data_IF_741203682343
#
_entry.id   IF_741203682343
#
_cell.length_a   1.000
_cell.length_b   1.000
_cell.length_c   1.000
_cell.angle_alpha   90.00
_cell.angle_beta   90.00
_cell.angle_gamma   90.00
#
_symmetry.space_group_name_H-M   'P 1'
#
loop_
_entity.id
_entity.type
_entity.pdbx_description
1 polymer ?
#
# COMPACT_ATOMS: atom_id res chain seq x y z
N UNK A 1 -10.78 -57.07 -2.30
CA UNK A 1 -9.31 -56.42 -2.18
C UNK A 1 -9.88 -55.31 -1.41
N UNK A 2 -9.69 -54.72 0.10
CA UNK A 2 -10.20 -53.69 0.91
C UNK A 2 -9.41 -53.22 1.43
N UNK A 3 -8.83 -52.32 1.09
CA UNK A 3 -7.37 -51.99 2.41
C UNK A 3 -8.15 -50.71 2.86
N UNK A 4 -8.50 -50.61 3.94
CA UNK A 4 -8.87 -49.98 4.88
C UNK A 4 -7.65 -48.86 5.49
N UNK A 5 -8.10 -47.54 5.24
CA UNK A 5 -6.59 -46.57 5.61
C UNK A 5 -6.64 -46.20 7.16
N UNK A 6 -5.47 -46.71 7.42
CA UNK A 6 -5.16 -46.39 9.23
C UNK A 6 -4.79 -44.87 9.34
N UNK A 7 -6.13 -44.42 9.94
CA UNK A 7 -6.19 -42.80 10.50
C UNK A 7 -4.87 -42.76 11.62
N UNK A 8 -4.01 -41.84 11.42
CA UNK A 8 -2.68 -42.06 11.99
C UNK A 8 -3.11 -40.16 12.91
N UNK A 9 -3.37 -40.48 14.15
CA UNK A 9 -3.45 -39.21 14.87
C UNK A 9 -2.84 -38.50 15.33
N UNK A 10 -2.11 -37.40 15.24
CA UNK A 10 -0.62 -36.57 15.19
C UNK A 10 -0.67 -36.23 16.68
N UNK A 11 0.26 -36.44 17.36
CA UNK A 11 0.74 -36.48 18.53
C UNK A 11 0.72 -35.19 19.32
N UNK A 12 0.01 -34.83 20.98
CA UNK A 12 -0.18 -34.02 21.40
C UNK A 12 0.83 -33.23 22.10
N UNK A 13 0.43 -32.05 21.86
CA UNK A 13 1.78 -31.43 22.33
C UNK A 13 2.11 -30.41 20.91
N UNK A 14 1.63 -30.38 20.10
CA UNK A 14 1.92 -29.56 18.54
C UNK A 14 0.75 -28.03 18.57
N UNK A 15 0.87 -27.17 19.31
CA UNK A 15 0.11 -25.70 19.03
C UNK A 15 -1.41 -26.01 18.22
N UNK A 16 -1.64 -26.41 18.20
CA UNK A 16 -2.67 -26.59 16.67
C UNK A 16 -3.16 -24.98 16.26
N UNK A 17 -2.22 -24.79 15.20
CA UNK A 17 -2.39 -23.71 14.48
C UNK A 17 -4.08 -23.37 14.48
N UNK A 18 -4.76 -22.50 15.14
CA UNK A 18 -5.76 -21.98 15.02
C UNK A 18 -5.86 -21.21 13.66
N UNK A 19 -6.22 -21.70 12.52
CA UNK A 19 -6.41 -21.29 11.66
C UNK A 19 -8.14 -20.63 11.53
N UNK A 20 -8.22 -20.07 12.79
CA UNK A 20 -9.81 -19.55 12.99
C UNK A 20 -9.96 -18.21 13.16
N UNK A 21 -8.93 -17.38 12.61
CA UNK A 21 -9.41 -16.17 12.29
C UNK A 21 -8.90 -15.47 10.88
N UNK A 22 -9.08 -16.28 9.75
CA UNK A 22 -8.97 -16.05 8.34
C UNK A 22 -10.60 -16.11 8.40
N UNK A 23 -10.92 -14.40 8.03
CA UNK A 23 -12.02 -13.67 7.44
C UNK A 23 -12.03 -12.07 7.72
N UNK A 24 -11.53 -11.79 9.17
CA UNK A 24 -11.90 -10.46 9.13
C UNK A 24 -11.51 -9.43 8.70
N UNK A 25 -10.24 -9.40 7.82
CA UNK A 25 -9.52 -8.44 6.46
C UNK A 25 -10.91 -8.44 5.81
N UNK A 26 -10.90 -9.44 5.24
CA UNK A 26 -12.15 -9.21 3.87
C UNK A 26 -13.35 -8.69 4.19
N UNK A 27 -14.05 -8.97 5.31
CA UNK A 27 -15.24 -8.21 5.57
C UNK A 27 -14.83 -5.95 5.91
N UNK A 28 -14.12 -6.37 6.60
CA UNK A 28 -13.65 -4.57 7.06
C UNK A 28 -13.08 -4.23 5.46
N UNK A 29 -12.60 -4.06 4.24
CA UNK A 29 -13.02 -3.90 3.38
C UNK A 29 -13.97 -4.29 2.26
N UNK A 30 -14.61 -5.56 2.35
CA UNK A 30 -16.23 -5.52 1.52
C UNK A 30 -17.03 -4.73 2.03
N UNK A 31 -17.32 -4.57 3.65
CA UNK A 31 -18.40 -4.05 4.17
C UNK A 31 -18.07 -2.61 4.15
N UNK A 32 -16.87 -2.15 3.66
CA UNK A 32 -16.55 -0.28 3.55
C UNK A 32 -17.88 0.07 3.21
N UNK A 33 -18.04 1.45 3.58
CA UNK A 33 -19.60 1.91 2.96
C UNK A 33 -18.86 3.41 2.77
N UNK A 34 -17.68 3.88 2.08
CA UNK A 34 -17.36 5.09 1.72
C UNK A 34 -15.83 4.73 1.46
N UNK A 35 -15.18 5.52 0.75
CA UNK A 35 -13.76 5.52 0.29
C UNK A 35 -13.22 6.07 1.64
N UNK A 36 -13.43 6.70 2.78
CA UNK A 36 -13.14 6.77 3.84
C UNK A 36 -12.38 5.24 4.46
N UNK A 37 -13.79 4.69 4.47
CA UNK A 37 -13.06 3.42 4.86
C UNK A 37 -12.13 2.35 4.54
N UNK A 38 -12.33 2.41 3.08
CA UNK A 38 -11.14 2.03 2.33
C UNK A 38 -10.03 2.47 2.86
N UNK A 39 -9.93 3.55 3.11
CA UNK A 39 -8.46 4.32 3.53
C UNK A 39 -8.10 3.83 4.99
N UNK A 40 -9.25 3.88 6.00
CA UNK A 40 -9.16 3.52 7.21
C UNK A 40 -8.63 1.91 7.22
N UNK A 41 -9.28 1.49 6.61
CA UNK A 41 -8.68 -0.60 6.16
C UNK A 41 -7.41 -0.88 6.05
N UNK A 42 -6.90 0.70 5.27
CA UNK A 42 -5.39 0.70 4.89
C UNK A 42 -4.46 0.86 5.87
N UNK A 43 -4.88 1.95 6.56
CA UNK A 43 -4.28 2.48 7.77
C UNK A 43 -4.08 1.52 8.92
N UNK A 44 -4.91 0.44 9.13
CA UNK A 44 -4.92 -0.69 10.00
C UNK A 44 -3.83 -1.43 9.20
N UNK A 45 -4.31 -1.89 8.15
CA UNK A 45 -3.21 -2.74 7.55
C UNK A 45 -1.76 -1.91 7.75
N UNK A 46 -1.07 -1.04 7.54
CA UNK A 46 -0.27 -0.53 7.53
C UNK A 46 0.45 0.17 9.02
N UNK A 47 -0.69 -0.76 9.73
CA UNK A 47 -0.19 -0.27 11.23
C UNK A 47 -0.01 -1.81 11.57
N UNK A 48 -0.68 -2.68 11.20
CA UNK A 48 -0.40 -4.21 11.42
C UNK A 48 -1.13 -4.55 12.24
N UNK A 49 -1.98 -3.73 12.41
CA UNK A 49 -3.77 -3.91 12.90
C UNK A 49 -4.28 -5.10 12.12
N UNK A 50 -3.94 -5.54 10.61
CA UNK A 50 -4.45 -6.14 9.69
C UNK A 50 -3.56 -7.08 9.18
N UNK A 51 -3.26 -8.33 9.08
CA UNK A 51 -2.04 -9.46 8.66
C UNK A 51 -2.37 -9.07 7.15
N UNK A 52 -3.26 -8.64 6.14
CA UNK A 52 -3.73 -8.56 4.71
C UNK A 52 -4.01 -7.39 4.12
N UNK A 53 -4.54 -7.13 2.99
CA UNK A 53 -5.14 -6.47 2.34
C UNK A 53 -5.23 -6.88 1.05
N UNK A 54 -6.79 -6.53 0.32
CA UNK A 54 -7.13 -6.92 -1.06
C UNK A 54 -6.14 -6.94 -2.12
N UNK A 55 -4.94 -6.54 -1.97
CA UNK A 55 -3.81 -6.17 -3.29
C UNK A 55 -2.31 -7.13 -2.38
N UNK A 56 -2.53 -7.56 -1.01
CA UNK A 56 -1.18 -7.83 -0.82
C UNK A 56 -1.66 -9.24 1.20
N UNK A 57 -1.76 -10.13 0.63
CA UNK A 57 -1.91 -11.07 1.10
C UNK A 57 -0.90 -11.61 2.01
N UNK A 58 -0.04 -10.69 2.76
CA UNK A 58 1.28 -11.15 3.99
C UNK A 58 0.77 -9.56 4.85
N UNK A 59 1.78 -9.57 5.88
CA UNK A 59 1.84 -8.59 6.31
C UNK A 59 2.62 -7.50 5.94
N UNK A 60 2.52 -6.64 6.61
CA UNK A 60 4.29 -5.34 6.02
C UNK A 60 5.25 -5.78 6.00
N UNK A 61 5.99 -5.66 4.84
CA UNK A 61 7.46 -6.18 4.82
C UNK A 61 8.56 -5.19 5.82
N UNK A 62 9.04 -5.79 6.56
CA UNK A 62 10.40 -5.31 7.42
C UNK A 62 10.67 -3.68 6.70
N UNK A 63 11.09 -3.76 5.59
CA UNK A 63 11.36 -2.65 4.57
C UNK A 63 10.54 -1.36 4.47
N UNK A 64 8.87 -1.37 4.27
CA UNK A 64 7.94 -0.76 4.50
C UNK A 64 7.98 -0.07 5.84
N UNK A 65 8.20 -0.95 6.73
CA UNK A 65 7.82 0.50 8.51
C UNK A 65 8.52 1.85 8.20
N UNK A 66 9.94 1.93 7.76
CA UNK A 66 9.94 2.80 8.45
C UNK A 66 9.41 4.34 7.11
N UNK A 67 8.70 3.52 6.37
CA UNK A 67 7.98 4.11 5.28
C UNK A 67 6.49 4.57 5.58
N UNK A 68 5.94 3.86 7.02
CA UNK A 68 4.23 3.90 7.32
C UNK A 68 4.24 4.91 7.84
N UNK A 69 4.73 5.82 8.55
CA UNK A 69 4.32 7.13 9.04
C UNK A 69 3.60 8.60 7.61
N UNK A 70 4.75 8.62 6.67
CA UNK A 70 4.55 9.40 5.56
C UNK A 70 3.55 8.58 4.85
N UNK A 71 3.31 7.09 4.41
CA UNK A 71 1.98 6.27 4.03
C UNK A 71 0.70 7.00 4.26
N UNK A 72 0.07 7.20 5.82
CA UNK A 72 -0.33 7.33 6.14
C UNK A 72 -1.03 8.94 6.18
N UNK A 73 0.26 9.85 5.97
CA UNK A 73 0.27 11.22 5.79
C UNK A 73 -0.79 11.32 4.38
N UNK A 74 -0.26 10.45 3.34
CA UNK A 74 -0.80 10.50 1.92
C UNK A 74 -2.84 10.42 1.98
N UNK A 75 -2.48 8.96 2.86
CA UNK A 75 -4.46 9.35 2.89
C UNK A 75 -5.36 10.25 3.94
N UNK A 76 -4.44 11.42 4.28
CA UNK A 76 -5.27 12.25 4.86
C UNK A 76 -5.67 13.07 3.87
N UNK A 77 -5.23 13.02 2.84
CA UNK A 77 -5.39 13.12 1.08
C UNK A 77 -6.46 12.93 0.15
N UNK A 78 -6.69 11.26 0.64
CA UNK A 78 -7.63 10.49 0.28
C UNK A 78 -6.69 9.56 -0.87
N UNK A 79 -5.04 9.60 -0.33
CA UNK A 79 -4.61 8.85 -1.40
C UNK A 79 -4.12 7.44 -0.77
N UNK A 80 -4.73 6.38 -1.85
CA UNK A 80 -4.73 4.82 -0.94
C UNK A 80 -3.41 4.52 -1.31
N UNK A 81 -2.67 3.84 -0.88
CA UNK A 81 -1.46 3.71 -0.80
C UNK A 81 -1.28 1.90 -1.22
N UNK A 82 -0.79 1.26 -2.25
CA UNK A 82 -1.10 0.22 -2.12
C UNK A 82 0.63 -0.60 -2.38
N UNK A 83 1.61 0.29 -2.85
CA UNK A 83 2.46 -0.29 -3.12
C UNK A 83 3.84 0.66 -3.03
N UNK A 84 5.03 0.37 -1.95
CA UNK A 84 6.10 1.06 -1.73
C UNK A 84 7.16 0.30 -1.53
N UNK A 85 8.23 0.86 -1.76
CA UNK A 85 9.73 0.39 -1.38
C UNK A 85 10.62 1.60 -1.33
N UNK A 86 11.27 1.38 -0.33
CA UNK A 86 12.00 2.06 0.31
C UNK A 86 13.75 2.59 -1.05
N UNK A 87 14.29 4.01 -1.09
CA UNK A 87 15.71 3.55 -1.42
C UNK A 87 16.35 2.41 -0.19
N UNK A 88 17.45 1.73 -1.46
CA UNK A 88 18.66 0.78 -0.29
C UNK A 88 19.75 1.44 -1.57
N UNK A 89 20.88 1.13 -0.94
CA UNK A 89 22.32 1.26 -1.36
C UNK A 89 23.40 0.61 -0.12
N UNK A 90 23.84 -0.44 -0.37
CA UNK A 90 24.02 -1.33 0.02
C UNK A 90 25.56 -0.92 -0.81
N UNK A 91 26.37 -0.35 0.29
CA UNK A 91 28.00 0.19 -0.31
C UNK A 91 28.57 -1.12 -0.54
N UNK A 92 28.95 -2.15 0.25
CA UNK A 92 29.36 -3.03 0.56
C UNK A 92 28.74 -4.39 0.11
N UNK A 93 29.17 -5.54 -0.47
CA UNK A 93 28.71 -7.34 -0.73
C UNK A 93 28.82 -7.81 0.35
N UNK A 94 27.76 -8.02 0.35
CA UNK A 94 27.41 -9.42 2.07
C UNK A 94 27.20 -10.41 1.66
N UNK A 95 27.70 -11.57 2.45
CA UNK A 95 27.43 -12.71 1.91
C UNK A 95 25.94 -13.79 2.29
N UNK A 96 25.16 -14.21 1.64
CA UNK A 96 23.85 -14.61 1.58
C UNK A 96 24.07 -16.31 1.66
N UNK A 97 23.95 -16.31 3.17
CA UNK A 97 23.38 -18.62 2.68
C UNK A 97 22.54 -18.99 2.54
N UNK A 98 22.34 -19.45 1.35
CA UNK A 98 21.21 -19.51 0.86
C UNK A 98 20.56 -21.45 1.58
N UNK A 99 20.04 -21.59 2.13
CA UNK A 99 19.56 -23.19 2.46
C UNK A 99 18.46 -23.11 1.58
N UNK A 100 18.27 -23.44 1.16
CA UNK A 100 17.58 -23.96 -0.26
C UNK A 100 17.94 -24.70 -0.66
N UNK A 101 16.63 -25.96 -0.79
CA UNK A 101 16.58 -27.53 -1.73
C UNK A 101 17.52 -27.53 -2.53
N UNK A 102 19.21 -28.21 -2.71
CA UNK A 102 19.92 -29.11 -3.77
C UNK A 102 19.32 -29.23 -5.03
N UNK A 103 18.35 -28.88 -5.47
CA UNK A 103 17.27 -29.04 -6.69
C UNK A 103 16.94 -27.20 -6.93
N UNK A 104 17.22 -26.26 -6.53
CA UNK A 104 17.27 -25.18 -6.83
C UNK A 104 18.19 -24.53 -7.53
N UNK A 105 19.39 -24.86 -7.75
CA UNK A 105 20.48 -24.00 -8.47
C UNK A 105 21.15 -23.01 -7.47
N UNK A 106 20.49 -22.48 -6.92
CA UNK A 106 20.79 -21.22 -6.00
C UNK A 106 22.42 -21.25 -5.24
N UNK A 107 23.29 -20.53 -5.24
CA UNK A 107 24.39 -21.39 -4.77
C UNK A 107 24.52 -20.13 -3.81
N UNK A 108 25.66 -20.15 -2.92
CA UNK A 108 25.75 -19.25 -1.60
C UNK A 108 26.67 -17.95 -2.30
N UNK A 109 26.46 -17.22 -1.94
CA UNK A 109 27.29 -16.31 -2.70
C UNK A 109 27.42 -14.72 -1.71
N UNK A 110 28.21 -13.61 -2.42
CA UNK A 110 28.03 -12.63 -2.03
C UNK A 110 26.99 -11.63 -2.79
N UNK A 111 26.34 -11.14 -2.49
CA UNK A 111 25.43 -10.15 -3.17
C UNK A 111 25.62 -8.58 -2.89
N UNK A 112 25.70 -7.59 -4.02
CA UNK A 112 25.15 -6.34 -3.41
C UNK A 112 23.84 -5.80 -3.92
N UNK A 113 23.01 -5.10 -3.49
CA UNK A 113 21.84 -4.27 -4.45
C UNK A 113 21.84 -2.77 -3.90
N UNK A 114 20.92 -2.59 -5.07
CA UNK A 114 20.19 -1.07 -4.96
C UNK A 114 19.16 -1.31 -5.00
N UNK A 115 18.13 -0.65 -4.52
CA UNK A 115 16.52 0.09 -4.56
C UNK A 115 16.49 0.96 -5.00
N UNK A 116 15.88 1.44 -6.04
CA UNK A 116 15.01 3.17 -6.43
C UNK A 116 13.90 3.15 -5.14
N UNK A 117 13.56 4.02 -4.79
CA UNK A 117 12.64 4.57 -4.04
C UNK A 117 11.49 4.49 -5.34
N UNK A 118 9.99 3.69 -4.38
CA UNK A 118 8.97 3.23 -5.87
C UNK A 118 7.73 3.51 -4.76
N UNK A 119 6.83 3.77 -5.41
CA UNK A 119 5.25 4.64 -4.37
C UNK A 119 4.44 4.49 -5.93
N UNK A 120 3.20 3.50 -5.19
CA UNK A 120 1.86 3.89 -5.95
C UNK A 120 1.00 3.48 -5.26
N UNK A 121 -0.23 4.70 -5.41
CA UNK A 121 -1.33 5.12 -4.87
C UNK A 121 -2.47 5.00 -6.05
N UNK A 122 -3.88 4.85 -5.51
CA UNK A 122 -4.96 4.88 -6.26
C UNK A 122 -5.28 6.69 -5.26
N UNK A 123 -5.66 7.81 -6.70
CA UNK A 123 -5.71 8.99 -6.63
C UNK A 123 -7.71 9.05 -6.90
N UNK A 124 -8.01 9.50 -5.76
CA UNK A 124 -9.70 9.65 -5.81
C UNK A 124 -10.23 10.51 -6.61
N UNK A 125 -9.93 10.46 -7.78
CA UNK A 125 -10.40 11.51 -8.80
C UNK A 125 -12.20 12.29 -8.87
N UNK A 126 -12.72 11.40 -8.97
CA UNK A 126 -14.45 11.70 -8.50
C UNK A 126 -14.64 12.29 -6.90
N UNK A 127 -13.65 12.27 -6.44
CA UNK A 127 -14.44 13.01 -4.54
C UNK A 127 -13.60 14.03 -4.79
N UNK A 128 -12.34 14.66 -5.82
CA UNK A 128 -11.72 16.06 -5.94
C UNK A 128 -12.49 17.27 -6.69
N UNK A 129 -11.75 18.01 -6.09
CA UNK A 129 -12.16 19.16 -7.16
C UNK A 129 -11.62 19.11 -8.70
N UNK A 130 -11.81 19.24 -9.65
CA UNK A 130 -11.42 19.11 -11.04
C UNK A 130 -10.21 19.95 -10.87
N UNK A 131 -10.10 20.80 -10.64
CA UNK A 131 -9.12 21.76 -10.75
C UNK A 131 -7.96 21.68 -9.91
N UNK A 132 -8.33 21.73 -8.65
CA UNK A 132 -7.21 21.04 -7.30
C UNK A 132 -6.63 19.53 -8.01
N UNK A 133 -7.64 18.87 -8.56
CA UNK A 133 -6.84 17.55 -8.87
C UNK A 133 -5.60 17.95 -10.28
N UNK A 134 -6.53 18.34 -10.98
CA UNK A 134 -5.35 19.25 -12.19
C UNK A 134 -4.37 19.71 -11.92
N UNK A 135 -4.83 20.44 -10.94
CA UNK A 135 -3.40 21.17 -10.04
C UNK A 135 -2.67 20.49 -9.68
N UNK A 136 -2.57 18.78 -8.75
CA UNK A 136 -1.69 18.56 -8.41
C UNK A 136 -1.03 17.28 -8.98
N UNK A 137 -1.88 17.21 -10.56
CA UNK A 137 -0.97 16.39 -11.46
C UNK A 137 -0.06 17.28 -11.77
N UNK A 138 0.06 18.29 -12.32
CA UNK A 138 1.01 19.48 -12.77
C UNK A 138 2.13 19.71 -11.92
N UNK A 139 1.57 19.91 -10.34
CA UNK A 139 2.59 19.77 -9.34
C UNK A 139 3.60 18.44 -9.32
N UNK A 140 3.30 17.49 -9.86
CA UNK A 140 4.11 16.10 -9.34
C UNK A 140 4.68 16.36 -10.57
N UNK A 141 3.90 16.66 -12.04
CA UNK A 141 5.16 16.54 -13.25
C UNK A 141 6.35 17.59 -13.48
N UNK A 142 6.22 18.54 -12.76
CA UNK A 142 7.07 19.51 -12.52
C UNK A 142 8.05 19.32 -11.56
N UNK A 143 7.97 17.83 -10.66
CA UNK A 143 9.21 17.56 -10.09
C UNK A 143 10.41 16.59 -10.40
N UNK A 144 11.02 17.59 -10.66
CA UNK A 144 12.63 16.97 -11.62
C UNK A 144 13.20 15.87 -11.00
N UNK A 145 12.77 15.44 -9.90
CA UNK A 145 13.18 14.11 -9.33
C UNK A 145 12.35 13.01 -8.78
N UNK A 146 11.69 13.05 -9.72
CA UNK A 146 10.76 11.66 -10.34
C UNK A 146 10.56 11.49 -11.14
N UNK A 147 10.16 10.43 -11.60
CA UNK A 147 9.14 9.68 -12.99
C UNK A 147 7.99 9.32 -12.57
N UNK A 148 6.92 9.75 -13.19
CA UNK A 148 5.53 9.57 -13.19
C UNK A 148 5.00 8.73 -14.64
N UNK A 149 4.28 7.91 -13.90
CA UNK A 149 3.08 7.31 -14.48
C UNK A 149 1.63 6.85 -14.37
N UNK A 150 1.06 7.38 -14.93
CA UNK A 150 -0.61 7.47 -14.31
C UNK A 150 -1.52 6.26 -15.67
N UNK A 151 -1.91 5.88 -14.63
CA UNK A 151 -3.11 4.97 -15.72
C UNK A 151 -4.44 5.48 -14.88
N UNK A 152 -5.43 5.65 -16.39
CA UNK A 152 -6.38 6.43 -16.53
C UNK A 152 -6.96 5.49 -17.09
N UNK A 153 -8.47 6.24 -16.79
CA UNK A 153 -9.64 4.97 -17.66
C UNK A 153 -11.25 5.92 -17.99
N UNK A 154 -11.91 6.13 -18.99
CA UNK A 154 -12.52 6.51 -19.59
C UNK A 154 -13.38 6.75 -18.42
N UNK A 155 -14.00 5.60 -18.20
CA UNK A 155 -15.57 4.83 -17.24
C UNK A 155 -15.74 3.44 -16.85
N UNK A 156 -16.41 3.23 -15.87
CA UNK A 156 -16.75 1.57 -15.84
C UNK A 156 -17.84 1.09 -16.95
N UNK A 157 -17.91 0.07 -17.18
CA UNK A 157 -18.20 -0.67 -17.88
C UNK A 157 -20.48 -0.59 -17.18
N UNK A 158 -21.48 -0.75 -17.76
CA UNK A 158 -22.76 -0.50 -17.22
C UNK A 158 -22.64 -1.96 -15.85
N UNK A 159 -22.45 -3.07 -15.66
CA UNK A 159 -22.18 -3.47 -14.94
C UNK A 159 -20.99 -3.21 -13.62
N UNK A 160 -20.42 -2.66 -14.00
CA UNK A 160 -19.58 -1.82 -12.86
C UNK A 160 -18.17 -2.52 -12.70
N UNK A 161 -17.98 -3.70 -13.70
CA UNK A 161 -17.32 -5.00 -13.52
C UNK A 161 -15.85 -4.78 -13.77
N UNK A 162 -15.98 -3.94 -15.06
CA UNK A 162 -14.95 -4.18 -16.45
C UNK A 162 -14.68 -2.45 -16.60
N UNK A 163 -13.39 -2.05 -16.54
CA UNK A 163 -12.99 -0.55 -16.92
C UNK A 163 -13.08 -0.73 -18.49
N UNK A 164 -13.06 0.35 -19.55
CA UNK A 164 -13.50 0.96 -20.51
C UNK A 164 -12.15 2.10 -20.80
N UNK A 165 -12.04 2.52 -22.11
CA UNK A 165 -10.67 3.10 -22.20
C UNK A 165 -9.71 2.95 -21.44
N UNK A 166 -8.58 2.28 -21.17
CA UNK A 166 -7.64 2.48 -19.98
C UNK A 166 -6.75 2.99 -21.07
N UNK A 167 -5.76 3.99 -20.48
CA UNK A 167 -4.60 4.92 -20.79
C UNK A 167 -4.10 4.61 -19.43
N UNK A 168 -2.67 4.61 -20.09
CA UNK A 168 -1.12 4.72 -19.54
C UNK A 168 -0.59 6.86 -20.07
N UNK A 169 -0.14 7.13 -19.15
CA UNK A 169 0.64 9.10 -19.49
C UNK A 169 2.06 8.12 -18.32
N UNK A 170 3.27 8.43 -19.04
CA UNK A 170 4.10 7.83 -18.78
C UNK A 170 5.19 9.08 -18.97
N UNK A 171 6.26 9.18 -18.69
CA UNK A 171 7.56 9.78 -18.99
C UNK A 171 8.79 8.89 -18.22
N UNK A 172 8.42 7.29 -17.67
CA UNK A 172 9.61 6.50 -17.40
C UNK A 172 10.48 6.35 -18.10
N UNK A 173 11.78 6.31 -17.93
CA UNK A 173 13.03 5.92 -19.50
C UNK A 173 12.97 5.01 -20.00
N UNK A 174 13.20 4.08 -21.22
CA UNK A 174 12.97 3.31 -21.34
C UNK A 174 13.62 2.21 -21.48
N UNK A 175 14.55 2.30 -20.24
CA UNK A 175 15.27 1.52 -19.32
C UNK A 175 15.55 1.47 -18.10
N UNK A 176 14.02 1.89 -17.69
CA UNK A 176 13.89 1.90 -15.82
C UNK A 176 14.34 0.82 -15.32
N UNK A 177 14.70 0.88 -13.86
CA UNK A 177 14.56 -0.43 -12.67
C UNK A 177 14.36 0.43 -11.55
N UNK A 178 13.77 -0.93 -10.96
CA UNK A 178 13.76 -0.55 -9.25
C UNK A 178 14.46 -0.98 -8.74
N UNK A 179 15.28 -2.12 -9.21
CA UNK A 179 16.70 -2.60 -8.43
C UNK A 179 17.55 -2.73 -9.41
N UNK A 180 18.77 -3.09 -8.71
CA UNK A 180 20.33 -3.10 -9.34
C UNK A 180 20.61 -4.07 -8.69
N UNK A 181 21.46 -5.11 -9.22
CA UNK A 181 21.78 -6.63 -8.07
C UNK A 181 23.35 -7.17 -8.90
N UNK A 182 24.26 -7.38 -8.02
CA UNK A 182 25.35 -8.30 -8.84
C UNK A 182 25.09 -9.36 -7.67
N UNK A 183 25.51 -10.60 -8.45
CA UNK A 183 25.76 -11.55 -7.08
C UNK A 183 27.19 -12.53 -7.58
N UNK A 184 28.14 -12.56 -6.82
CA UNK A 184 29.33 -13.61 -7.55
C UNK A 184 29.90 -14.55 -5.81
N UNK A 185 30.28 -15.87 -6.41
CA UNK A 185 31.10 -16.75 -5.26
C UNK A 185 31.79 -16.25 -4.38
N UNK A 186 32.56 -15.31 -4.81
CA UNK A 186 33.71 -14.32 -4.24
C UNK A 186 33.47 -12.90 -3.39
N UNK A 187 33.45 -12.07 -2.55
CA UNK A 187 33.40 -10.51 -1.75
C UNK A 187 34.07 -10.04 -3.70
N UNK A 188 35.57 -10.12 -3.39
CA UNK A 188 35.78 -9.45 -5.20
C UNK A 188 35.22 -9.39 -6.31
N UNK A 189 34.83 -10.95 -6.70
CA UNK A 189 33.94 -11.00 -8.07
C UNK A 189 32.58 -9.90 -7.93
N UNK A 190 32.37 -10.25 -7.18
CA UNK A 190 30.84 -9.69 -6.48
C UNK A 190 30.70 -7.75 -6.97
N UNK A 191 32.30 -7.23 -6.25
CA UNK A 191 32.07 -6.03 -6.56
C UNK A 191 32.81 -5.18 -7.53
N UNK A 192 33.52 -6.36 -8.12
CA UNK A 192 33.99 -5.75 -9.35
C UNK A 192 32.99 -6.09 -10.36
N UNK A 193 31.77 -6.88 -10.48
CA UNK A 193 30.97 -7.49 -11.64
C UNK A 193 30.26 -6.19 -11.81
N UNK A 194 29.72 -5.90 -13.10
CA UNK A 194 28.53 -5.10 -13.41
C UNK A 194 27.29 -5.73 -12.42
N UNK A 195 26.15 -4.27 -12.46
CA UNK A 195 25.28 -4.19 -12.04
C UNK A 195 24.48 -4.79 -12.92
N UNK A 196 23.28 -5.92 -12.77
CA UNK A 196 21.92 -6.14 -13.79
C UNK A 196 20.76 -5.72 -12.84
N UNK A 197 20.50 -5.07 -14.12
CA UNK A 197 18.80 -4.29 -13.67
C UNK A 197 17.82 -5.52 -13.80
N UNK A 198 16.72 -4.47 -13.05
CA UNK A 198 15.23 -5.76 -12.78
C UNK A 198 14.35 -4.36 -12.51
N UNK A 199 13.30 -4.89 -13.35
CA UNK A 199 11.99 -4.20 -12.83
C UNK A 199 10.93 -5.31 -12.40
N UNK A 200 10.33 -4.32 -11.61
CA UNK A 200 9.54 -5.37 -10.73
C UNK A 200 8.35 -5.23 -10.90
N UNK A 201 8.08 -4.59 -11.27
CA UNK A 201 6.70 -3.22 -11.74
C UNK A 201 6.55 -3.48 -12.59
N UNK A 202 5.10 -3.67 -13.16
CA UNK A 202 4.36 -3.23 -14.17
C UNK A 202 3.42 -2.65 -14.15
N UNK A 203 3.69 -1.25 -14.74
CA UNK A 203 3.43 -0.19 -15.09
C UNK A 203 1.85 0.06 -16.01
N UNK A 204 1.68 -0.97 -16.61
CA UNK A 204 0.51 -1.24 -17.35
C UNK A 204 -0.78 -1.98 -16.41
N UNK A 205 -0.07 -2.82 -15.31
CA UNK A 205 -0.72 -3.82 -14.49
C UNK A 205 -2.14 -2.54 -13.76
N UNK A 206 -3.24 -2.88 -14.01
CA UNK A 206 -4.30 -2.27 -12.89
C UNK A 206 -4.75 -3.09 -12.04
N UNK A 207 -4.66 -4.71 -11.93
CA UNK A 207 -5.17 -5.80 -11.13
C UNK A 207 -5.13 -4.92 -9.15
N UNK A 208 -4.35 -3.54 -9.22
CA UNK A 208 -4.70 -3.94 -8.03
C UNK A 208 -5.98 -2.99 -7.99
N UNK A 209 -6.54 -2.15 -8.75
CA UNK A 209 -8.04 -1.82 -8.99
C UNK A 209 -8.92 -2.83 -9.45
N UNK A 210 -8.62 -3.63 -10.18
CA UNK A 210 -9.70 -5.20 -9.67
C UNK A 210 -9.50 -5.38 -8.20
N UNK A 211 -8.66 -5.88 -7.57
CA UNK A 211 -8.96 -6.10 -6.63
C UNK A 211 -9.66 -5.52 -5.30
N UNK A 212 -9.67 -3.90 -5.65
CA UNK A 212 -10.53 -3.19 -4.70
C UNK A 212 -12.25 -2.90 -5.73
N UNK A 213 -12.38 -3.41 -6.86
CA UNK A 213 -13.31 -3.50 -7.89
C UNK A 213 -14.30 -4.71 -6.84
N UNK A 214 -13.03 -5.51 -6.95
CA UNK A 214 -14.05 -6.95 -6.24
C UNK A 214 -14.34 -6.73 -5.19
N UNK A 215 -13.71 -5.94 -4.22
CA UNK A 215 -14.33 -5.98 -2.47
C UNK A 215 -15.40 -5.06 -2.65
N UNK A 216 -15.57 -3.79 -3.39
CA UNK A 216 -16.68 -2.82 -3.45
C UNK A 216 -16.40 -1.96 -4.75
N UNK A 217 -17.54 -2.09 -5.80
CA UNK A 217 -17.63 -2.13 -6.99
C UNK A 217 -18.09 -0.58 -7.16
N UNK A 218 -19.16 -0.55 -6.08
CA UNK A 218 -19.86 0.60 -5.67
C UNK A 218 -19.36 2.00 -5.44
N UNK A 219 -18.03 1.73 -4.51
CA UNK A 219 -17.21 2.77 -3.90
C UNK A 219 -16.31 3.15 -4.98
N UNK A 220 -15.42 2.07 -5.71
CA UNK A 220 -14.57 2.31 -6.70
C UNK A 220 -15.15 2.94 -7.86
N UNK A 221 -16.28 2.42 -8.29
CA UNK A 221 -16.85 3.31 -9.33
C UNK A 221 -17.23 4.50 -9.31
N UNK A 222 -17.76 5.28 -8.11
CA UNK A 222 -17.87 5.98 -7.79
C UNK A 222 -16.79 6.85 -7.64
N UNK A 223 -15.69 6.81 -7.00
CA UNK A 223 -14.40 7.42 -7.02
C UNK A 223 -13.82 7.40 -8.05
N UNK A 224 -14.00 6.48 -8.96
CA UNK A 224 -13.01 6.61 -10.30
C UNK A 224 -12.05 7.11 -9.95
N UNK A 225 -10.26 6.13 -9.37
CA UNK A 225 -9.42 6.01 -8.89
C UNK A 225 -8.28 6.07 -10.32
N UNK A 226 -7.75 7.01 -10.25
CA UNK A 226 -6.15 7.17 -11.38
C UNK A 226 -5.40 6.09 -10.24
N UNK A 227 -4.20 5.39 -11.13
CA UNK A 227 -3.62 4.61 -10.55
C UNK A 227 -2.18 5.22 -11.06
N UNK A 228 -1.66 6.03 -10.07
CA UNK A 228 -0.61 6.60 -10.03
C UNK A 228 1.32 5.52 -9.58
N UNK A 229 1.84 5.79 -10.64
CA UNK A 229 3.70 5.30 -10.49
C UNK A 229 4.37 6.31 -9.86
N UNK A 230 5.05 6.46 -9.14
CA UNK A 230 5.87 6.78 -8.97
C UNK A 230 7.52 6.79 -8.33
N UNK A 231 8.36 6.96 -9.14
CA UNK A 231 9.69 6.37 -9.40
C UNK A 231 10.90 7.57 -9.22
N UNK A 232 11.64 7.45 -7.84
CA UNK A 232 12.99 8.42 -7.63
C UNK A 232 13.42 8.09 -9.75
N UNK A 233 13.82 9.83 -9.72
CA UNK A 233 15.20 9.76 -10.87
C UNK A 233 16.15 9.23 -10.48
N UNK A 234 16.99 9.02 -8.94
CA UNK A 234 18.26 8.79 -8.66
C UNK A 234 18.00 7.47 -7.76
N UNK A 235 18.87 6.89 -7.78
CA UNK A 235 19.19 5.82 -6.40
C UNK A 235 19.60 6.51 -5.17
N UNK A 236 19.29 7.14 -4.85
CA UNK A 236 19.88 8.36 -3.87
C UNK A 236 18.37 8.51 -2.54
N UNK A 237 18.61 8.19 -1.47
CA UNK A 237 17.99 8.21 -0.38
C UNK A 237 16.73 9.13 -0.81
N UNK A 238 15.15 9.20 -0.81
CA UNK A 238 14.37 9.47 -1.60
C UNK A 238 12.75 9.23 -0.36
N UNK A 239 12.46 10.22 0.07
CA UNK A 239 11.03 9.96 0.37
C UNK A 239 9.78 10.60 -0.53
N UNK A 240 9.32 9.69 -1.26
CA UNK A 240 9.03 9.92 -2.47
C UNK A 240 7.33 10.17 -1.74
N UNK A 241 6.70 9.92 -0.47
CA UNK A 241 5.65 10.20 -0.05
C UNK A 241 5.40 11.56 0.24
N UNK A 242 6.52 11.94 1.05
CA UNK A 242 6.65 13.69 0.97
C UNK A 242 6.52 14.51 -0.19
N UNK A 243 6.81 14.18 -1.52
CA UNK A 243 7.29 14.53 -2.68
C UNK A 243 5.53 14.54 -2.80
N UNK A 244 4.85 13.74 -3.17
CA UNK A 244 3.67 13.66 -3.06
C UNK A 244 2.82 14.76 -2.21
N UNK A 245 3.15 14.78 -1.28
CA UNK A 245 2.48 15.46 -0.13
C UNK A 245 2.61 17.05 -0.53
N UNK A 246 4.06 17.35 -0.42
CA UNK A 246 4.40 18.47 -0.77
C UNK A 246 3.30 18.93 -2.07
N UNK A 247 3.44 17.75 -3.43
CA UNK A 247 2.57 18.36 -4.53
C UNK A 247 1.48 18.37 -4.55
N UNK A 248 0.97 18.06 -3.32
CA UNK A 248 -0.42 17.83 -2.90
C UNK A 248 -1.18 19.14 -2.31
N UNK A 249 0.31 19.86 -1.14
CA UNK A 249 0.08 21.47 -0.75
C UNK A 249 0.08 22.12 -1.44
N UNK A 250 1.19 22.20 -2.77
CA UNK A 250 1.04 23.52 -3.13
C UNK A 250 0.04 23.23 -4.54
N UNK A 251 -0.86 22.38 -4.98
CA UNK A 251 -1.81 22.66 -5.30
C UNK A 251 -3.31 22.65 -4.39
N UNK A 252 -3.29 22.92 -3.67
CA UNK A 252 -4.16 23.43 -2.25
C UNK A 252 -5.05 22.59 -2.04
N UNK A 253 -4.91 21.38 -2.54
CA UNK A 253 -5.54 19.97 -1.79
C UNK A 253 -5.60 19.98 -0.36
N UNK A 254 -6.81 20.17 0.20
CA UNK A 254 -7.43 18.98 1.16
C UNK A 254 -7.10 18.69 1.96
N UNK A 255 -6.78 18.21 3.50
CA UNK A 255 -6.69 17.21 4.05
C UNK A 255 -8.24 16.59 4.46
N UNK A 256 -8.43 15.99 3.70
CA UNK A 256 -10.43 16.20 3.74
C UNK A 256 -10.86 14.28 4.32
N UNK A 257 -9.63 13.55 4.97
CA UNK A 257 -9.43 12.21 5.07
C UNK A 257 -8.84 12.76 6.08
N UNK A 258 -9.12 13.23 7.21
CA UNK A 258 -7.92 13.24 8.71
C UNK A 258 -8.08 11.67 9.30
N UNK A 259 -7.65 11.16 10.39
CA UNK A 259 -7.69 9.99 10.91
C UNK A 259 -8.22 10.93 11.87
N UNK A 260 -8.90 10.15 12.51
CA UNK A 260 -10.02 10.53 13.19
C UNK A 260 -9.28 10.10 14.74
N UNK A 261 -8.82 11.34 15.74
CA UNK A 261 -7.87 11.27 17.06
C UNK A 261 -8.74 11.00 17.74
N UNK A 262 -8.44 9.54 17.78
CA UNK A 262 -8.68 9.47 19.78
C UNK A 262 -8.72 10.07 20.80
N UNK A 263 -9.79 10.96 20.81
CA UNK A 263 -9.82 11.95 21.50
C UNK A 263 -10.69 11.22 22.63
N UNK A 264 -9.73 10.56 23.85
CA UNK A 264 -10.57 10.20 25.22
C UNK A 264 -10.18 11.67 26.02
N UNK A 265 -11.88 12.17 25.48
CA UNK A 265 -12.02 13.45 25.77
C UNK A 265 -12.95 13.76 25.81
N UNK A 266 -14.36 12.38 26.08
CA UNK A 266 -15.61 12.75 26.53
C UNK A 266 -15.54 12.93 27.89
N UNK A 267 -15.70 14.62 27.93
CA UNK A 267 -16.21 14.99 28.78
C UNK A 267 -17.62 14.80 28.55
N UNK A 268 -17.87 13.72 29.59
CA UNK A 268 -19.61 13.47 30.22
C UNK A 268 -19.67 14.87 30.84
N UNK A 269 -21.03 15.58 30.05
CA UNK A 269 -21.31 16.63 30.72
C UNK A 269 -22.32 16.38 31.70
N UNK A 270 -21.97 16.13 32.82
CA UNK A 270 -22.61 15.70 34.03
C UNK A 270 -23.59 16.64 34.68
N UNK A 271 -23.92 17.78 33.56
CA UNK A 271 -24.67 18.82 34.12
C UNK A 271 -26.24 18.92 33.52
N UNK A 272 -26.19 17.82 32.78
CA UNK A 272 -28.24 17.27 32.28
C UNK A 272 -28.46 16.50 33.51
N UNK A 273 -27.63 15.55 34.36
CA UNK A 273 -28.07 14.95 35.65
C UNK A 273 -28.66 15.74 36.93
N UNK A 274 -28.01 16.60 36.86
CA UNK A 274 -28.90 17.48 38.39
C UNK A 274 -29.78 18.25 38.17
N UNK A 275 -30.40 18.43 36.89
CA UNK A 275 -31.89 19.23 36.89
C UNK A 275 -33.09 18.32 36.69
N UNK A 276 -33.11 17.37 36.65
CA UNK A 276 -34.06 16.16 36.45
C UNK A 276 -34.25 15.69 37.85
N UNK A 277 -33.65 15.84 38.94
CA UNK A 277 -33.86 15.52 40.55
C UNK A 277 -34.47 16.41 41.30
N UNK A 278 -34.70 17.59 40.60
CA UNK A 278 -35.34 18.93 41.61
C UNK A 278 -36.44 18.92 41.36
N UNK A 279 -37.11 18.73 39.48
CA UNK A 279 -38.36 19.19 39.67
C UNK A 279 -39.04 18.14 40.50
N UNK A 280 -38.62 16.73 40.63
CA UNK A 280 -39.52 15.60 41.52
C UNK A 280 -39.98 16.06 42.97
N UNK A 281 -39.44 17.04 43.48
CA UNK A 281 -39.40 17.45 45.20
C UNK A 281 -40.05 18.40 45.41
N UNK A 282 -40.56 19.15 44.14
CA UNK A 282 -41.79 19.80 44.83
C UNK A 282 -43.56 19.87 44.31
N UNK A 283 -43.39 18.16 43.99
CA UNK A 283 -44.93 17.67 43.49
C UNK A 283 -45.34 16.89 45.23
N UNK A 284 -44.89 17.25 46.35
CA UNK A 284 -45.81 16.36 47.39
C UNK A 284 -45.66 17.53 48.54
#
# INVERSE_FOLDING_TARGET
>A
MDLTVANTAAPPGVPSCNCADGDDWQRLWNDAESWQGFLDANRAFLRGEMSQSPYYHAQISEETKPLVESLLKLHDYGFLTYCSQPSRDDKDAYFIERDCCAKCGNKNGYHQRKQRAYLSFLFPVGLLNPEAGDAFINELWKDEKLYLSIITYERFCRSGCCRVGTKTISDFPGGWATHMSREAPTYQEAVESEFESSQFIDLDCSYVLDAFMMANPSITSAVNPFIFHVLAEDWEPCDLAQHVIDAAERAGLEKTFPERSDDVGGKHDESSREKEAEDAREEE
#
